data_IF_050296873212
#
_entry.id   IF_050296873212
#
_cell.length_a   1.000
_cell.length_b   1.000
_cell.length_c   1.000
_cell.angle_alpha   90.00
_cell.angle_beta   90.00
_cell.angle_gamma   90.00
#
_symmetry.space_group_name_H-M   'P 1'
#
loop_
_entity.id
_entity.type
_entity.pdbx_description
1 polymer ?
#
# COMPACT_ATOMS: atom_id res chain seq x y z
N UNK A 1 12.26 4.37 -21.59
CA UNK A 1 11.02 5.32 -21.47
C UNK A 1 10.75 5.02 -19.90
N UNK A 2 10.58 3.97 -19.00
CA UNK A 2 10.53 3.79 -17.73
C UNK A 2 11.25 5.12 -16.76
N UNK A 3 12.89 4.83 -16.93
CA UNK A 3 14.14 5.17 -16.44
C UNK A 3 14.13 7.05 -16.87
N UNK A 4 12.96 7.60 -17.86
CA UNK A 4 12.92 8.78 -18.05
C UNK A 4 12.01 9.71 -17.01
N UNK A 5 11.02 8.49 -17.16
CA UNK A 5 9.97 9.15 -16.15
C UNK A 5 10.14 8.47 -14.95
N UNK A 6 11.08 7.90 -14.42
CA UNK A 6 11.43 7.74 -12.97
C UNK A 6 12.20 8.99 -12.52
N UNK A 7 12.99 9.82 -13.41
CA UNK A 7 13.63 10.56 -12.96
C UNK A 7 12.84 11.98 -13.24
N UNK A 8 11.96 12.09 -13.62
CA UNK A 8 11.00 12.91 -13.84
C UNK A 8 9.88 13.08 -12.21
N UNK A 9 9.38 11.93 -12.02
CA UNK A 9 8.45 11.71 -11.26
C UNK A 9 9.16 12.08 -10.06
N UNK A 10 8.31 12.44 -8.88
CA UNK A 10 8.67 12.87 -7.60
C UNK A 10 8.81 11.93 -6.65
N UNK A 11 9.35 12.17 -5.30
CA UNK A 11 8.96 10.77 -4.07
C UNK A 11 7.89 10.54 -3.33
N UNK A 12 7.25 11.73 -3.64
CA UNK A 12 5.70 11.25 -3.61
C UNK A 12 4.74 10.31 -4.65
N UNK A 13 4.85 10.22 -5.38
CA UNK A 13 4.32 9.20 -6.81
C UNK A 13 5.28 7.98 -6.95
N UNK A 14 4.84 6.74 -6.53
CA UNK A 14 5.81 6.16 -6.36
C UNK A 14 4.76 4.98 -7.68
N UNK A 15 3.77 5.07 -8.11
CA UNK A 15 2.39 4.02 -8.60
C UNK A 15 3.35 3.68 -10.04
N UNK A 16 3.40 2.65 -10.22
CA UNK A 16 3.79 1.69 -11.49
C UNK A 16 5.95 2.20 -11.48
N UNK A 17 6.41 3.01 -10.96
CA UNK A 17 7.84 2.63 -10.80
C UNK A 17 8.61 2.06 -10.76
N UNK A 18 9.98 1.40 -11.14
CA UNK A 18 10.73 0.36 -11.25
C UNK A 18 11.50 0.41 -9.80
N UNK A 19 11.45 -0.94 -9.12
CA UNK A 19 12.02 -0.58 -8.14
C UNK A 19 11.25 -0.25 -6.88
N UNK A 20 10.03 0.37 -6.95
CA UNK A 20 9.16 1.08 -5.70
C UNK A 20 7.80 0.02 -5.20
N UNK A 21 7.15 0.14 -4.14
CA UNK A 21 6.54 -1.10 -3.86
C UNK A 21 5.35 0.15 -2.53
N UNK A 22 3.98 -0.11 -3.10
CA UNK A 22 2.64 0.35 -1.99
C UNK A 22 3.14 -0.13 -0.81
N UNK A 23 3.99 -0.72 -0.08
CA UNK A 23 4.45 -0.54 1.12
C UNK A 23 5.55 0.29 1.71
N UNK A 24 6.43 1.02 0.47
CA UNK A 24 7.00 2.49 0.87
C UNK A 24 6.34 3.28 1.42
N UNK A 25 4.60 3.60 0.97
CA UNK A 25 3.93 4.93 1.32
C UNK A 25 3.47 4.12 2.41
N UNK A 26 2.93 3.12 2.49
CA UNK A 26 1.71 2.55 3.80
C UNK A 26 3.61 2.73 4.60
N UNK A 27 4.66 2.10 5.10
CA UNK A 27 5.87 2.73 5.74
C UNK A 27 5.85 3.72 5.80
N UNK A 28 5.78 4.94 5.03
CA UNK A 28 5.98 6.05 4.98
C UNK A 28 4.57 6.58 6.01
N UNK A 29 3.46 6.52 5.72
CA UNK A 29 2.20 7.06 6.78
C UNK A 29 2.09 6.40 7.83
N UNK A 30 1.91 5.40 7.98
CA UNK A 30 2.27 4.40 9.52
C UNK A 30 3.29 4.85 10.26
N UNK A 31 4.43 5.24 9.71
CA UNK A 31 5.29 5.95 9.99
C UNK A 31 5.07 7.39 11.06
N UNK A 32 4.79 8.02 10.40
CA UNK A 32 3.93 9.52 10.86
C UNK A 32 2.88 9.57 11.40
N UNK A 33 1.84 8.44 11.40
CA UNK A 33 0.64 8.26 12.63
C UNK A 33 1.25 7.73 13.94
N UNK A 34 2.32 6.87 13.96
CA UNK A 34 3.00 6.11 15.12
C UNK A 34 3.61 7.69 16.03
N UNK A 35 4.37 8.40 15.18
CA UNK A 35 5.13 9.82 15.39
C UNK A 35 4.26 10.52 16.43
N UNK A 36 3.26 10.92 15.41
CA UNK A 36 1.87 11.55 15.97
C UNK A 36 1.23 11.60 17.21
N UNK A 37 0.83 9.98 16.92
CA UNK A 37 0.62 9.47 18.38
C UNK A 37 1.38 9.35 19.60
N UNK A 38 2.90 9.37 19.15
CA UNK A 38 3.80 9.41 20.36
C UNK A 38 4.10 10.94 20.84
N UNK A 39 3.69 11.89 19.93
CA UNK A 39 4.16 13.16 20.78
C UNK A 39 2.73 13.96 21.10
N UNK A 40 1.69 12.45 21.23
CA UNK A 40 0.32 13.14 21.40
C UNK A 40 -0.30 14.49 20.96
N UNK A 41 -0.24 14.67 19.40
CA UNK A 41 -0.70 15.37 18.76
C UNK A 41 -1.82 14.66 17.43
N UNK A 42 -2.52 15.09 17.54
CA UNK A 42 -3.42 14.86 16.69
C UNK A 42 -3.47 14.74 15.17
N UNK A 43 -3.71 13.55 14.53
CA UNK A 43 -3.18 13.61 13.10
C UNK A 43 -4.66 13.97 12.13
N UNK A 44 -4.93 14.21 11.14
CA UNK A 44 -6.11 14.00 9.73
C UNK A 44 -5.40 13.50 9.11
N UNK A 45 -6.05 12.27 8.68
CA UNK A 45 -5.51 11.78 7.06
C UNK A 45 -6.70 11.71 6.17
N UNK A 46 -6.43 12.54 4.95
CA UNK A 46 -7.33 12.50 3.62
C UNK A 46 -7.34 11.34 2.93
N UNK A 47 -8.42 10.34 2.63
CA UNK A 47 -8.11 9.65 1.38
C UNK A 47 -9.18 9.98 0.18
N UNK A 48 -8.38 9.85 -0.85
CA UNK A 48 -9.11 10.40 -2.25
C UNK A 48 -8.97 9.63 -2.89
N UNK A 49 -10.09 9.54 -3.44
CA UNK A 49 -10.46 8.92 -4.81
C UNK A 49 -11.27 9.32 -5.77
N UNK A 50 -10.31 9.32 -6.80
CA UNK A 50 -11.04 10.20 -7.79
C UNK A 50 -11.80 9.53 -9.01
N UNK A 51 -12.83 10.21 -8.99
CA UNK A 51 -13.91 9.67 -9.87
C UNK A 51 -13.63 9.34 -11.10
N UNK A 52 -13.61 7.96 -11.69
CA UNK A 52 -12.95 7.14 -12.95
C UNK A 52 -12.38 8.08 -13.41
N UNK A 53 -11.31 7.97 -13.43
CA UNK A 53 -9.82 8.71 -13.52
C UNK A 53 -9.35 8.41 -15.15
N UNK A 54 -8.80 6.78 -15.43
CA UNK A 54 -8.08 6.43 -16.19
C UNK A 54 -9.31 6.62 -17.44
N UNK A 55 -10.73 6.83 -17.15
CA UNK A 55 -11.94 6.95 -18.41
C UNK A 55 -11.37 8.57 -18.48
N UNK A 56 -11.50 9.56 -17.77
CA UNK A 56 -11.77 11.32 -18.20
C UNK A 56 -10.05 11.75 -18.23
N UNK A 57 -9.20 10.65 -18.21
CA UNK A 57 -7.52 11.44 -18.04
C UNK A 57 -7.32 11.75 -20.11
N UNK A 58 -6.96 12.57 -20.35
CA UNK A 58 -6.99 12.86 -21.93
C UNK A 58 -5.89 12.56 -22.11
N UNK A 59 -5.68 11.84 -23.51
CA UNK A 59 -4.31 11.66 -23.93
C UNK A 59 -3.11 12.51 -24.15
N UNK A 60 -4.28 13.65 -24.89
CA UNK A 60 -2.76 15.04 -24.88
C UNK A 60 -2.31 15.45 -23.97
N UNK A 61 -2.78 15.39 -22.67
CA UNK A 61 -2.20 15.86 -21.39
C UNK A 61 -0.95 15.03 -20.67
N UNK A 62 -1.47 13.52 -21.34
CA UNK A 62 -0.93 12.35 -20.78
C UNK A 62 0.85 12.62 -22.14
N UNK A 63 0.22 12.79 -23.07
CA UNK A 63 1.72 12.59 -24.30
C UNK A 63 2.26 14.21 -23.55
N UNK A 64 1.67 15.65 -23.26
CA UNK A 64 2.83 16.40 -22.79
C UNK A 64 3.45 15.99 -21.62
N UNK A 65 2.71 15.23 -20.48
CA UNK A 65 3.33 14.84 -19.59
C UNK A 65 4.94 13.75 -20.01
N UNK A 66 4.66 13.46 -21.41
CA UNK A 66 5.37 11.87 -21.27
C UNK A 66 6.89 12.79 -21.76
N UNK A 67 6.12 14.05 -23.07
CA UNK A 67 7.06 14.57 -23.73
C UNK A 67 7.93 15.50 -22.89
N UNK A 68 7.43 15.97 -21.74
CA UNK A 68 8.26 16.63 -20.48
C UNK A 68 9.09 16.07 -19.64
N UNK A 69 8.91 14.80 -19.84
CA UNK A 69 9.92 13.46 -18.81
C UNK A 69 10.81 13.19 -20.05
N UNK A 70 11.09 13.57 -21.26
CA UNK A 70 12.31 13.50 -22.27
C UNK A 70 11.87 12.04 -23.04
N UNK A 71 10.63 11.21 -23.03
CA UNK A 71 9.86 10.49 -24.14
C UNK A 71 9.56 10.98 -25.48
N UNK A 72 10.37 10.90 -26.30
CA UNK A 72 10.36 11.43 -27.74
C UNK A 72 10.71 10.57 -28.43
N UNK A 73 10.80 10.54 -29.82
CA UNK A 73 11.02 10.31 -30.93
C UNK A 73 9.69 8.88 -31.92
N UNK A 74 10.49 7.82 -32.04
CA UNK A 74 9.71 6.53 -32.43
C UNK A 74 8.50 5.67 -31.44
N UNK A 75 9.18 6.33 -30.15
CA UNK A 75 8.53 5.49 -29.02
C UNK A 75 7.26 6.24 -28.64
N UNK A 76 7.77 7.43 -28.80
CA UNK A 76 6.24 8.68 -28.28
C UNK A 76 5.59 8.41 -29.64
N UNK A 77 5.96 8.34 -30.50
CA UNK A 77 5.02 8.13 -31.75
C UNK A 77 3.95 6.97 -31.60
N UNK A 78 4.59 5.46 -31.62
CA UNK A 78 4.47 4.64 -31.36
C UNK A 78 3.21 4.44 -30.06
N UNK A 79 3.29 4.95 -28.94
CA UNK A 79 2.44 5.24 -27.99
C UNK A 79 1.15 5.86 -28.17
N UNK A 80 1.43 7.17 -28.76
CA UNK A 80 -0.15 7.91 -29.03
C UNK A 80 -0.74 6.87 -29.97
N UNK A 81 -0.20 6.51 -31.08
CA UNK A 81 -1.00 5.83 -32.32
C UNK A 81 -1.73 4.67 -31.66
N UNK A 82 -1.14 3.73 -30.75
CA UNK A 82 -1.90 2.57 -29.59
C UNK A 82 -2.95 3.30 -29.23
N UNK A 83 -2.87 4.14 -28.46
CA UNK A 83 -3.82 4.89 -27.72
C UNK A 83 -5.20 6.12 -28.27
N UNK A 84 -4.58 6.26 -29.68
CA UNK A 84 -5.68 7.32 -30.45
C UNK A 84 -6.14 6.47 -31.05
N UNK A 85 -7.96 6.70 -30.90
CA UNK A 85 -8.64 6.18 -31.51
C UNK A 85 -9.01 4.27 -31.22
N UNK A 86 -8.64 4.46 -29.85
CA UNK A 86 -8.78 3.14 -29.42
C UNK A 86 -10.97 2.26 -29.33
N UNK A 87 -10.89 1.43 -29.53
CA UNK A 87 -12.28 0.64 -29.72
C UNK A 87 -12.06 0.01 -28.50
N UNK A 88 -13.54 -0.24 -27.93
CA UNK A 88 -13.87 -1.07 -26.97
C UNK A 88 -15.52 -1.64 -27.35
N UNK A 89 -15.11 -2.80 -26.77
CA UNK A 89 -16.28 -4.15 -26.82
C UNK A 89 -16.86 -4.85 -25.48
N UNK A 90 -18.23 -4.11 -25.46
CA UNK A 90 -18.04 -5.45 -24.15
C UNK A 90 -18.54 -7.01 -24.21
N UNK A 91 -17.85 -7.82 -23.40
CA UNK A 91 -18.19 -9.09 -23.66
C UNK A 91 -19.40 -9.37 -22.64
N UNK A 92 -20.09 -9.89 -23.44
CA UNK A 92 -21.61 -10.12 -22.42
C UNK A 92 -21.86 -12.04 -22.71
N UNK A 93 -22.66 -12.40 -22.19
CA UNK A 93 -22.91 -13.72 -21.57
C UNK A 93 -23.46 -14.23 -23.10
N UNK A 94 -23.99 -13.03 -24.35
CA UNK A 94 -24.45 -13.49 -25.27
C UNK A 94 -23.85 -13.19 -26.72
N UNK A 95 -22.60 -12.84 -26.13
CA UNK A 95 -21.48 -12.42 -27.55
C UNK A 95 -20.59 -10.96 -27.13
N UNK A 96 -20.16 -10.09 -28.35
CA UNK A 96 -19.41 -8.90 -28.03
C UNK A 96 -20.80 -7.97 -28.51
N UNK A 97 -20.85 -6.86 -27.93
CA UNK A 97 -21.45 -5.23 -28.12
C UNK A 97 -20.80 -4.75 -29.27
N UNK A 98 -21.30 -4.30 -30.01
CA UNK A 98 -20.67 -2.82 -31.23
C UNK A 98 -19.50 -2.20 -29.88
N UNK A 99 -18.40 -2.26 -31.66
CA UNK A 99 -17.61 -1.56 -30.75
C UNK A 99 -17.95 0.19 -30.47
N UNK A 100 -16.85 0.51 -29.80
CA UNK A 100 -17.26 2.34 -29.18
C UNK A 100 -16.04 2.63 -29.47
N UNK A 101 -15.77 3.48 -30.20
CA UNK A 101 -14.43 4.42 -30.03
C UNK A 101 -14.92 5.61 -28.63
N UNK A 102 -13.21 4.79 -27.43
CA UNK A 102 -13.75 5.89 -26.62
C UNK A 102 -12.89 7.09 -26.54
N UNK A 103 -13.29 7.83 -27.69
CA UNK A 103 -12.40 9.10 -27.71
C UNK A 103 -11.02 9.08 -27.88
N UNK A 104 -10.25 10.37 -27.12
CA UNK A 104 -8.85 10.54 -26.59
C UNK A 104 -8.38 10.56 -25.09
N UNK A 105 -9.60 9.09 -24.37
CA UNK A 105 -9.20 9.60 -23.37
C UNK A 105 -8.15 7.97 -23.20
N UNK A 106 -7.15 7.67 -21.93
CA UNK A 106 -6.64 6.57 -21.77
C UNK A 106 -7.12 5.61 -21.36
N UNK A 107 -7.85 4.65 -21.73
CA UNK A 107 -8.23 3.88 -21.64
C UNK A 107 -7.77 2.54 -20.23
N UNK A 108 -7.89 2.57 -19.02
CA UNK A 108 -7.72 1.69 -18.32
C UNK A 108 -7.14 -0.06 -18.80
N UNK A 109 -5.79 0.19 -18.16
CA UNK A 109 -5.11 -1.38 -19.22
C UNK A 109 -4.33 -1.07 -20.59
N UNK A 110 -4.27 0.23 -20.62
CA UNK A 110 -3.36 0.21 -21.62
C UNK A 110 -1.98 0.24 -21.65
N UNK A 111 -0.88 0.09 -22.16
CA UNK A 111 0.82 -0.03 -22.20
C UNK A 111 0.78 1.01 -21.93
N UNK A 112 1.42 1.79 -20.32
CA UNK A 112 2.13 2.74 -20.62
C UNK A 112 1.21 3.51 -19.86
N UNK A 113 -0.42 3.29 -20.23
CA UNK A 113 -1.36 4.41 -19.64
C UNK A 113 -0.75 4.48 -17.94
N UNK A 114 -0.80 3.85 -16.98
CA UNK A 114 -0.58 3.37 -15.75
C UNK A 114 0.67 4.50 -15.60
N UNK A 115 1.95 4.74 -15.97
CA UNK A 115 3.02 5.87 -15.62
C UNK A 115 2.94 7.12 -16.25
N UNK A 116 1.78 7.14 -17.94
CA UNK A 116 1.48 8.18 -17.97
C UNK A 116 0.45 9.43 -16.79
N UNK A 117 -0.47 8.67 -16.76
CA UNK A 117 -1.33 8.85 -15.38
C UNK A 117 -0.72 9.42 -14.21
N UNK A 118 0.27 8.21 -13.52
CA UNK A 118 1.50 8.96 -12.57
C UNK A 118 2.06 9.69 -13.07
N UNK A 119 2.75 10.34 -13.64
CA UNK A 119 3.34 11.38 -13.84
C UNK A 119 2.32 12.61 -14.29
N UNK A 120 1.46 12.93 -15.08
CA UNK A 120 0.54 13.65 -15.10
C UNK A 120 -0.14 14.35 -14.04
N UNK A 121 -0.59 13.55 -12.58
CA UNK A 121 -0.89 13.87 -11.44
C UNK A 121 -0.18 14.20 -10.74
N UNK A 122 1.15 14.00 -10.58
CA UNK A 122 2.39 14.11 -9.64
C UNK A 122 2.78 15.53 -10.48
N UNK A 123 3.07 15.80 -11.43
CA UNK A 123 3.41 17.28 -11.89
C UNK A 123 2.51 18.15 -11.22
N UNK A 124 0.96 18.15 -11.36
CA UNK A 124 -0.13 19.09 -11.00
C UNK A 124 0.05 19.37 -9.72
N UNK A 125 -0.17 17.92 -8.51
CA UNK A 125 0.03 17.58 -6.87
C UNK A 125 0.80 18.79 -6.81
N UNK A 126 2.16 18.31 -6.63
CA UNK A 126 3.73 18.98 -6.61
C UNK A 126 3.41 20.90 -6.64
N UNK A 127 3.00 20.96 -8.19
CA UNK A 127 2.71 22.84 -8.08
C UNK A 127 2.21 22.90 -7.28
N UNK A 128 0.86 22.62 -6.84
CA UNK A 128 -0.15 22.77 -5.84
C UNK A 128 0.07 22.80 -4.42
N UNK A 129 1.29 22.08 -4.00
CA UNK A 129 1.95 21.87 -3.25
C UNK A 129 3.33 22.38 -2.00
N UNK A 130 3.90 22.77 -3.29
CA UNK A 130 5.00 23.62 -3.26
C UNK A 130 5.66 24.53 -2.70
N UNK A 131 4.16 25.45 -2.48
CA UNK A 131 4.42 26.60 -1.53
C UNK A 131 3.12 26.60 -0.58
N UNK A 132 2.79 25.21 -0.04
CA UNK A 132 1.68 24.97 1.02
C UNK A 132 2.31 25.78 2.50
N UNK A 133 1.78 26.36 3.05
CA UNK A 133 2.22 26.64 4.26
C UNK A 133 1.49 25.95 5.67
N UNK A 134 0.83 24.78 5.34
CA UNK A 134 -0.07 24.21 6.02
C UNK A 134 0.36 22.24 5.33
N UNK A 135 1.70 22.15 5.30
CA UNK A 135 2.35 21.24 4.89
C UNK A 135 3.06 19.98 6.29
N UNK A 136 2.63 19.24 6.79
CA UNK A 136 3.51 18.80 7.44
C UNK A 136 5.04 18.36 7.78
N UNK A 137 5.84 18.38 8.64
CA UNK A 137 6.98 17.82 8.38
C UNK A 137 7.28 16.39 9.51
N UNK A 138 7.64 15.73 9.03
CA UNK A 138 8.70 14.31 9.37
C UNK A 138 9.84 14.27 10.40
N UNK A 139 10.72 15.29 11.13
CA UNK A 139 11.53 15.99 11.55
C UNK A 139 12.07 16.84 10.53
N UNK A 140 13.10 16.77 9.14
CA UNK A 140 13.03 17.94 7.78
C UNK A 140 13.01 17.12 7.34
N UNK A 141 11.93 16.57 7.32
CA UNK A 141 11.45 15.53 5.71
C UNK A 141 9.98 16.16 5.77
N UNK A 142 9.84 17.08 4.78
CA UNK A 142 8.22 17.60 4.58
C UNK A 142 7.67 16.63 3.71
N UNK A 143 6.28 16.28 4.64
CA UNK A 143 5.41 15.64 3.83
C UNK A 143 4.44 16.34 2.94
N UNK A 144 4.44 15.82 1.60
CA UNK A 144 3.17 16.41 0.26
C UNK A 144 2.25 15.26 0.03
N UNK A 145 1.02 15.23 -0.54
CA UNK A 145 0.26 14.28 -0.41
C UNK A 145 0.92 12.73 -1.09
N UNK A 146 0.88 12.01 -1.10
CA UNK A 146 1.34 10.76 -1.24
C UNK A 146 0.67 9.96 -2.47
N UNK A 147 0.73 9.60 -3.33
CA UNK A 147 -0.10 9.22 -4.62
C UNK A 147 0.68 8.09 -4.89
N UNK A 148 -0.56 6.85 -5.56
CA UNK A 148 -0.02 5.58 -6.12
C UNK A 148 -1.08 5.10 -7.18
N UNK A 149 -0.86 6.07 -8.40
CA UNK A 149 -1.42 6.42 -9.85
C UNK A 149 -2.76 7.19 -8.79
N UNK A 150 -3.36 7.02 -9.21
CA UNK A 150 -4.68 7.73 -8.71
C UNK A 150 -5.71 7.90 -7.44
N UNK A 151 -5.23 6.79 -6.68
CA UNK A 151 -4.82 6.72 -5.03
C UNK A 151 -3.83 7.90 -4.51
N UNK A 152 -4.89 8.63 -3.90
CA UNK A 152 -4.15 9.89 -3.35
C UNK A 152 -4.67 9.67 -1.96
N UNK A 153 -3.56 10.06 -0.86
CA UNK A 153 -3.61 10.54 0.89
C UNK A 153 -2.89 11.48 1.29
N UNK A 154 -3.37 12.65 1.65
CA UNK A 154 -2.66 13.85 2.39
C UNK A 154 -2.84 13.54 4.12
N UNK A 155 -1.87 13.58 5.07
CA UNK A 155 -1.79 13.96 6.27
C UNK A 155 -1.89 15.01 6.32
N UNK A 156 -2.32 15.84 7.84
CA UNK A 156 -2.59 17.28 8.35
C UNK A 156 -2.47 17.38 9.82
N UNK A 157 -2.54 18.31 10.57
CA UNK A 157 -2.20 18.74 11.86
C UNK A 157 -3.53 19.09 12.92
N UNK A 158 -5.09 19.32 11.68
CA UNK A 158 -5.98 20.09 12.34
C UNK A 158 -6.75 20.19 10.68
N UNK A 159 -8.11 20.61 11.41
CA UNK A 159 -9.44 20.74 10.54
C UNK A 159 -8.90 21.97 8.93
N UNK A 160 -8.12 23.17 9.73
CA UNK A 160 -7.92 23.72 8.97
C UNK A 160 -7.11 23.83 7.83
N UNK A 161 -6.06 22.65 8.00
CA UNK A 161 -4.89 22.51 7.27
C UNK A 161 -5.78 21.59 6.51
N UNK A 162 -6.51 20.38 7.09
CA UNK A 162 -7.63 19.88 5.99
C UNK A 162 -8.12 20.38 5.52
N UNK A 163 -8.67 21.42 5.72
CA UNK A 163 -9.82 21.89 4.54
C UNK A 163 -9.36 23.09 3.35
N UNK A 164 -7.65 23.41 3.69
CA UNK A 164 -7.12 24.47 2.73
C UNK A 164 -6.69 23.12 1.42
N UNK A 165 -6.21 21.66 2.52
CA UNK A 165 -5.24 20.63 1.41
C UNK A 165 -6.87 19.84 0.24
N UNK A 166 -7.96 20.66 0.69
CA UNK A 166 -9.18 19.89 -0.27
C UNK A 166 -8.99 20.89 -1.41
N UNK A 167 -9.27 22.38 -0.77
CA UNK A 167 -9.37 23.57 -1.27
C UNK A 167 -8.31 23.41 -2.64
N UNK A 168 -6.72 22.80 -2.54
CA UNK A 168 -5.83 22.76 -2.83
C UNK A 168 -6.04 21.89 -4.46
N UNK A 169 -6.69 20.88 -3.34
CA UNK A 169 -6.59 19.54 -4.62
C UNK A 169 -7.86 19.58 -5.76
N UNK A 170 -9.16 20.58 -4.80
CA UNK A 170 -10.23 20.65 -5.53
C UNK A 170 -9.85 21.27 -7.33
N UNK A 171 -8.81 22.77 -6.96
CA UNK A 171 -8.08 23.61 -7.67
C UNK A 171 -7.40 22.60 -8.85
N UNK A 172 -6.62 21.82 -8.29
CA UNK A 172 -5.78 20.75 -9.34
C UNK A 172 -6.56 20.13 -10.32
N UNK A 173 -7.45 19.08 -9.47
CA UNK A 173 -8.69 18.41 -10.00
C UNK A 173 -9.13 18.72 -10.94
N UNK A 174 -9.72 20.07 -11.08
CA UNK A 174 -10.41 20.87 -12.03
C UNK A 174 -9.77 21.57 -13.09
N UNK A 175 -8.53 22.01 -13.22
CA UNK A 175 -7.84 22.34 -14.21
C UNK A 175 -7.55 20.94 -14.80
N UNK A 176 -7.39 20.04 -14.65
CA UNK A 176 -7.56 18.54 -15.20
C UNK A 176 -8.82 18.45 -15.75
N UNK A 177 -9.96 18.81 -15.29
CA UNK A 177 -11.17 18.04 -15.82
C UNK A 177 -11.54 17.02 -14.62
N UNK A 178 -11.26 16.30 -13.68
CA UNK A 178 -11.14 15.85 -12.45
C UNK A 178 -11.99 16.00 -11.68
N UNK A 179 -12.36 15.21 -11.21
CA UNK A 179 -13.77 14.77 -10.05
C UNK A 179 -12.66 14.11 -8.94
N UNK A 180 -13.20 14.38 -7.43
CA UNK A 180 -13.06 13.83 -5.96
C UNK A 180 -14.20 13.00 -6.21
N UNK A 181 -14.61 11.36 -5.76
CA UNK A 181 -15.57 11.12 -5.82
C UNK A 181 -15.83 11.17 -4.04
N UNK A 182 -17.08 11.87 -4.33
CA UNK A 182 -17.55 12.48 -2.75
C UNK A 182 -18.11 11.40 -1.59
N UNK A 183 -18.65 10.54 -2.14
CA UNK A 183 -18.53 9.18 -1.31
C UNK A 183 -17.72 7.95 -0.93
N UNK A 184 -16.43 8.22 -1.47
CA UNK A 184 -15.52 7.20 -1.71
C UNK A 184 -14.31 7.82 -0.71
N UNK A 185 -13.98 9.16 -1.21
CA UNK A 185 -13.36 10.17 -0.55
C UNK A 185 -13.58 10.57 1.09
N UNK A 186 -12.89 10.35 2.14
CA UNK A 186 -12.88 10.69 3.20
C UNK A 186 -11.82 10.97 4.27
N UNK A 187 -11.94 11.25 5.19
CA UNK A 187 -10.86 11.86 6.42
C UNK A 187 -11.05 10.18 7.75
N UNK A 188 -10.54 10.07 7.87
CA UNK A 188 -9.83 10.01 9.35
C UNK A 188 -8.85 10.57 10.19
N UNK A 189 -9.32 10.79 11.67
CA UNK A 189 -8.87 11.36 13.05
C UNK A 189 -8.60 10.26 13.84
N UNK A 190 -6.72 10.98 13.33
CA UNK A 190 -6.08 10.13 14.80
C UNK A 190 -6.18 10.59 16.03
N UNK A 191 -5.99 10.50 17.01
CA UNK A 191 -5.81 10.95 18.03
C UNK A 191 -5.80 10.19 18.98
N UNK A 192 -4.50 10.43 20.10
CA UNK A 192 -3.82 9.29 20.89
C UNK A 192 -5.06 9.48 22.74
N UNK A 193 -5.59 11.03 23.06
CA UNK A 193 -6.89 11.64 23.63
C UNK A 193 -7.67 10.96 23.30
N UNK A 194 -8.81 10.72 24.01
CA UNK A 194 -10.58 10.40 23.36
C UNK A 194 -11.14 12.17 23.77
N UNK A 195 -10.43 12.66 24.50
CA UNK A 195 -10.86 14.15 24.67
C UNK A 195 -10.58 15.49 23.99
N UNK A 196 -8.82 15.05 23.43
CA UNK A 196 -8.62 15.73 21.84
C UNK A 196 -9.66 15.26 21.00
N UNK A 197 -9.81 14.12 20.69
CA UNK A 197 -10.22 13.29 19.22
C UNK A 197 -11.77 13.99 19.26
N UNK A 198 -12.43 14.01 20.64
CA UNK A 198 -13.77 14.47 20.99
C UNK A 198 -14.09 16.29 20.24
N UNK A 199 -13.12 16.97 20.56
CA UNK A 199 -12.76 18.50 20.53
C UNK A 199 -12.46 18.37 19.11
N UNK A 200 -11.78 17.91 18.14
CA UNK A 200 -11.35 18.07 16.86
C UNK A 200 -13.19 17.62 16.35
N UNK A 201 -13.18 16.53 16.34
CA UNK A 201 -14.85 15.96 16.46
C UNK A 201 -16.17 17.28 16.08
N UNK A 202 -15.95 17.76 17.32
CA UNK A 202 -17.02 19.25 17.42
C UNK A 202 -16.81 19.88 16.83
N UNK A 203 -15.60 20.37 16.45
CA UNK A 203 -15.17 21.51 15.92
C UNK A 203 -15.19 20.85 14.09
N UNK A 204 -15.21 20.07 13.73
CA UNK A 204 -15.40 19.53 12.00
C UNK A 204 -16.92 19.08 11.87
N UNK A 205 -17.96 18.85 13.12
CA UNK A 205 -19.27 19.21 13.05
C UNK A 205 -19.63 20.24 13.08
N UNK A 206 -18.98 21.60 13.86
CA UNK A 206 -19.30 22.79 13.29
C UNK A 206 -18.95 23.53 12.08
N UNK A 207 -18.09 23.12 11.67
CA UNK A 207 -17.52 23.23 10.19
C UNK A 207 -16.93 22.38 9.25
N UNK A 208 -18.34 21.49 8.84
CA UNK A 208 -18.11 19.92 7.95
C UNK A 208 -16.63 20.65 6.93
N UNK A 209 -15.77 19.55 6.67
CA UNK A 209 -14.94 19.80 5.94
C UNK A 209 -15.87 19.26 4.35
N UNK A 210 -15.09 20.54 3.55
CA UNK A 210 -16.11 20.19 2.22
C UNK A 210 -15.03 20.47 0.83
N UNK A 211 -15.59 19.77 0.09
CA UNK A 211 -15.02 19.73 -1.70
C UNK A 211 -16.10 19.40 -2.18
N UNK A 212 -16.17 20.58 -3.57
CA UNK A 212 -16.77 20.66 -4.93
C UNK A 212 -18.37 20.77 -4.13
N UNK A 213 -18.66 21.15 -3.06
CA UNK A 213 -20.40 21.77 -2.28
C UNK A 213 -20.29 20.37 -1.50
N UNK A 214 -19.88 19.28 -1.69
CA UNK A 214 -19.73 18.04 -0.52
C UNK A 214 -19.22 17.82 0.81
N UNK A 215 -19.77 17.49 1.99
CA UNK A 215 -19.51 17.30 3.15
C UNK A 215 -18.40 16.46 2.85
N UNK A 216 -17.36 16.11 3.28
CA UNK A 216 -16.39 14.80 2.73
C UNK A 216 -16.44 14.09 4.53
N UNK A 217 -16.91 12.78 4.40
CA UNK A 217 -17.35 12.04 5.64
C UNK A 217 -16.16 11.84 6.18
N UNK A 218 -15.94 11.53 7.67
CA UNK A 218 -15.38 11.31 8.58
C UNK A 218 -15.49 9.46 8.78
N UNK A 219 -14.72 8.97 8.70
CA UNK A 219 -14.68 7.36 8.68
C UNK A 219 -13.82 6.80 10.07
N UNK A 220 -14.10 5.14 10.87
CA UNK A 220 -13.23 5.25 11.65
C UNK A 220 -12.08 4.11 10.71
N UNK A 221 -12.54 3.90 9.80
CA UNK A 221 -11.38 2.64 9.08
C UNK A 221 -11.58 2.87 7.45
N UNK A 222 -10.81 3.10 7.23
CA UNK A 222 -10.88 3.09 5.17
C UNK A 222 -9.26 2.19 4.50
N UNK A 223 -9.30 1.66 3.33
CA UNK A 223 -8.88 0.68 2.61
C UNK A 223 -8.24 1.66 2.13
N UNK A 224 -6.78 1.72 2.28
CA UNK A 224 -5.73 2.29 1.00
C UNK A 224 -4.58 1.03 1.14
N UNK A 225 -4.13 1.32 -0.14
CA UNK A 225 -2.96 0.10 -0.98
C UNK A 225 -3.25 -1.51 -0.28
N UNK A 226 -4.46 -1.85 -0.08
CA UNK A 226 -4.76 -2.95 0.22
C UNK A 226 -4.30 -3.46 1.82
N UNK A 227 -4.28 -2.25 2.50
CA UNK A 227 -4.44 -2.55 4.33
C UNK A 227 -5.81 -1.32 4.71
N UNK A 228 -5.99 -1.82 5.79
CA UNK A 228 -6.68 -1.21 6.42
C UNK A 228 -6.26 0.12 7.21
N UNK A 229 -6.39 1.37 6.95
CA UNK A 229 -6.36 2.72 7.91
C UNK A 229 -7.07 2.64 9.37
N UNK A 230 -7.05 2.32 10.27
CA UNK A 230 -8.13 3.05 11.48
C UNK A 230 -7.79 3.94 12.52
N UNK A 231 -8.50 4.51 12.65
CA UNK A 231 -8.42 5.61 13.75
C UNK A 231 -8.08 5.26 14.72
N UNK A 232 -8.49 4.09 15.15
CA UNK A 232 -7.69 3.28 16.39
C UNK A 232 -6.42 3.08 16.27
N UNK A 233 -5.58 3.74 15.94
CA UNK A 233 -4.28 3.67 15.51
C UNK A 233 -3.81 2.15 14.84
N UNK A 234 -2.52 2.17 15.25
CA UNK A 234 -2.05 1.07 14.17
C UNK A 234 -2.21 -0.46 14.49
N UNK A 235 -2.29 -0.08 15.96
CA UNK A 235 -2.59 -2.03 16.53
C UNK A 235 -3.52 -2.28 15.58
N UNK A 236 -4.84 -1.17 15.79
CA UNK A 236 -6.23 -1.79 15.13
C UNK A 236 -6.33 -1.88 13.35
N UNK A 237 -5.49 -1.46 12.88
CA UNK A 237 -5.30 -1.17 11.62
C UNK A 237 -5.02 -2.44 11.42
N UNK A 238 -3.86 -2.79 11.77
CA UNK A 238 -3.67 -3.85 11.62
C UNK A 238 -4.24 -5.37 11.72
N UNK A 239 -5.10 -5.32 13.24
CA UNK A 239 -6.14 -5.91 13.46
C UNK A 239 -7.01 -6.39 12.06
N UNK A 240 -8.02 -4.90 11.99
CA UNK A 240 -8.75 -5.07 11.10
C UNK A 240 -8.18 -5.39 9.37
N UNK A 241 -7.34 -5.07 8.92
CA UNK A 241 -6.43 -5.75 8.20
C UNK A 241 -6.23 -7.18 7.98
N UNK A 242 -5.96 -7.83 8.83
CA UNK A 242 -6.07 -9.50 8.98
C UNK A 242 -7.37 -10.31 9.65
N UNK A 243 -8.08 -8.98 10.39
CA UNK A 243 -9.67 -9.42 9.63
C UNK A 243 -10.44 -10.03 8.67
N UNK A 244 -9.87 -8.54 7.83
CA UNK A 244 -10.74 -8.83 6.58
C UNK A 244 -10.27 -9.91 5.77
N UNK A 245 -8.66 -10.23 5.53
CA UNK A 245 -7.84 -11.36 4.85
C UNK A 245 -8.06 -12.83 5.50
N UNK A 246 -8.39 -12.96 6.85
CA UNK A 246 -8.79 -13.53 6.98
C UNK A 246 -9.75 -14.82 6.63
N UNK A 247 -10.86 -13.83 6.38
CA UNK A 247 -12.06 -14.11 6.10
C UNK A 247 -12.24 -14.44 4.44
N UNK A 248 -11.40 -14.12 3.60
CA UNK A 248 -11.15 -14.16 2.50
C UNK A 248 -10.49 -15.45 2.20
N UNK A 249 -9.23 -15.60 3.09
CA UNK A 249 -9.05 -16.59 3.08
C UNK A 249 -9.57 -17.98 3.29
N UNK A 250 -10.19 -17.59 4.56
CA UNK A 250 -10.83 -18.87 5.35
C UNK A 250 -11.83 -19.31 4.41
N UNK A 251 -12.87 -18.55 3.61
CA UNK A 251 -13.57 -18.88 2.66
C UNK A 251 -12.88 -19.45 1.48
N UNK A 252 -12.15 -19.28 0.92
CA UNK A 252 -10.83 -20.01 -0.45
C UNK A 252 -10.40 -21.14 0.05
N UNK A 253 -10.44 -21.60 1.48
CA UNK A 253 -9.82 -23.19 2.05
C UNK A 253 -11.05 -23.84 2.09
N UNK A 254 -12.20 -23.18 2.55
CA UNK A 254 -13.34 -24.25 2.22
C UNK A 254 -14.12 -24.45 1.01
N UNK A 255 -13.92 -23.69 0.02
CA UNK A 255 -13.83 -23.42 -1.35
C UNK A 255 -13.19 -24.43 -2.47
N UNK A 256 -11.95 -24.45 -1.93
CA UNK A 256 -11.32 -25.58 -2.21
C UNK A 256 -10.91 -26.87 -1.24
N UNK A 257 -11.61 -26.95 -0.61
CA UNK A 257 -11.33 -28.27 0.36
C UNK A 257 -11.54 -29.43 -0.59
N UNK A 258 -12.35 -29.60 -1.34
CA UNK A 258 -12.24 -30.91 -1.99
C UNK A 258 -11.08 -30.94 -3.21
N UNK A 259 -11.28 -30.37 -3.78
CA UNK A 259 -9.65 -30.39 -4.47
C UNK A 259 -8.03 -30.38 -3.54
N UNK A 260 -8.14 -30.04 -2.48
CA UNK A 260 -7.33 -29.86 -1.30
C UNK A 260 -6.96 -31.32 -0.76
N UNK A 261 -8.36 -31.83 -0.63
CA UNK A 261 -8.36 -33.32 -0.01
C UNK A 261 -8.43 -34.10 -1.60
N UNK A 262 -8.47 -34.34 -3.02
CA UNK A 262 -8.05 -35.24 -3.37
C UNK A 262 -6.85 -34.93 -3.75
N UNK A 263 -6.09 -33.71 -3.38
CA UNK A 263 -4.46 -33.39 -3.81
C UNK A 263 -4.23 -34.57 -2.59
N UNK A 264 -4.28 -34.48 -1.56
CA UNK A 264 -3.69 -35.13 -0.16
C UNK A 264 -4.09 -36.73 -0.69
N UNK A 265 -4.80 -37.28 -1.68
CA UNK A 265 -4.83 -38.78 -1.72
C UNK A 265 -3.82 -38.87 -3.08
N UNK A 266 -3.60 -37.95 -3.79
CA UNK A 266 -1.98 -38.40 -4.85
C UNK A 266 -0.93 -38.43 -4.07
N UNK A 267 -1.03 -38.53 -2.69
CA UNK A 267 0.12 -38.85 -1.81
C UNK A 267 1.16 -37.49 -1.84
N UNK A 268 2.55 -37.91 -1.78
CA UNK A 268 3.44 -36.84 -1.90
C UNK A 268 3.65 -36.03 -3.15
N UNK A 269 3.12 -36.11 -4.27
CA UNK A 269 3.01 -35.04 -4.82
C UNK A 269 1.79 -34.06 -4.93
N UNK A 270 0.48 -34.94 -4.51
CA UNK A 270 -0.59 -33.65 -4.42
C UNK A 270 -0.21 -32.82 -2.98
N UNK A 271 0.41 -33.33 -1.92
CA UNK A 271 0.56 -32.32 -0.96
C UNK A 271 1.57 -31.56 -1.30
N UNK A 272 2.32 -31.72 -2.06
CA UNK A 272 3.70 -30.60 -2.42
C UNK A 272 2.90 -29.60 -3.19
N UNK A 273 1.79 -29.63 -4.44
CA UNK A 273 0.78 -29.09 -4.71
C UNK A 273 0.38 -27.86 -3.75
N UNK A 274 -0.43 -28.78 -3.12
CA UNK A 274 -1.21 -28.24 -1.95
C UNK A 274 -0.50 -27.13 -1.14
N UNK A 275 0.91 -27.30 -0.71
CA UNK A 275 1.95 -26.71 0.11
C UNK A 275 2.24 -25.21 -1.02
N UNK A 276 2.64 -25.49 -2.66
CA UNK A 276 2.61 -24.28 -3.74
C UNK A 276 1.37 -23.53 -3.63
N UNK A 277 0.07 -24.21 -3.39
CA UNK A 277 -0.91 -23.27 -3.20
C UNK A 277 -0.58 -22.19 -1.75
N UNK A 278 -0.79 -22.88 -1.37
CA UNK A 278 -0.35 -21.92 0.11
C UNK A 278 0.44 -20.65 0.02
N UNK A 279 1.75 -21.09 -0.44
CA UNK A 279 3.12 -20.61 -0.51
C UNK A 279 3.10 -19.83 -1.16
N UNK A 280 2.41 -19.97 -2.53
CA UNK A 280 2.73 -19.44 -3.51
C UNK A 280 1.13 -18.12 -3.70
N UNK A 281 0.33 -18.44 -3.32
CA UNK A 281 -1.21 -17.88 -3.57
C UNK A 281 -1.90 -17.18 -2.21
N UNK A 282 -1.94 -18.32 -1.10
CA UNK A 282 -2.66 -17.94 -0.44
C UNK A 282 -1.91 -16.97 0.66
N UNK A 283 -0.69 -17.38 1.19
CA UNK A 283 0.66 -16.56 1.82
C UNK A 283 1.01 -15.63 1.48
N UNK A 284 1.09 -14.47 0.19
CA UNK A 284 1.36 -13.43 -0.03
C UNK A 284 -0.33 -12.43 -0.34
N UNK A 285 -1.62 -13.33 -0.72
CA UNK A 285 -2.74 -12.69 -0.22
C UNK A 285 -2.89 -12.20 1.23
N UNK A 286 -2.79 -13.08 2.33
CA UNK A 286 -2.88 -13.10 4.22
C UNK A 286 -1.83 -11.97 4.41
N UNK A 287 -0.37 -12.01 3.82
CA UNK A 287 0.61 -11.62 4.43
C UNK A 287 1.06 -9.91 3.41
N UNK A 288 0.11 -9.66 2.58
CA UNK A 288 0.52 -8.44 1.48
C UNK A 288 0.94 -7.49 2.69
N UNK A 289 1.82 -6.89 2.35
CA UNK A 289 2.25 -5.49 3.18
C UNK A 289 2.58 -5.97 4.58
N UNK A 290 2.46 -7.03 5.15
CA UNK A 290 2.83 -7.48 6.76
C UNK A 290 4.29 -6.66 7.01
N UNK A 291 5.35 -6.65 5.98
CA UNK A 291 6.32 -5.61 6.95
C UNK A 291 6.24 -4.18 7.40
N UNK A 292 4.63 -3.74 6.84
CA UNK A 292 4.95 -2.69 7.56
C UNK A 292 3.59 -2.55 8.66
N UNK A 293 3.20 -3.53 9.28
CA UNK A 293 2.03 -3.47 10.68
C UNK A 293 3.32 -3.68 11.54
N UNK A 294 2.44 -2.68 12.77
CA UNK A 294 3.41 -2.32 13.87
C UNK A 294 2.75 -2.81 15.00
N UNK A 295 2.85 -3.20 16.07
CA UNK A 295 2.23 -3.82 17.27
C UNK A 295 1.14 -4.59 17.27
N UNK A 296 1.30 -5.81 16.62
CA UNK A 296 0.50 -6.69 16.38
C UNK A 296 0.23 -7.72 17.89
N UNK A 297 -0.87 -7.66 18.03
CA UNK A 297 -1.49 -7.97 18.93
C UNK A 297 -1.12 -9.83 18.69
N UNK A 298 -0.68 -10.43 20.19
CA UNK A 298 -0.64 -12.05 19.96
C UNK A 298 -2.16 -12.74 19.34
N UNK A 299 -3.06 -11.93 19.91
CA UNK A 299 -4.55 -12.40 19.50
C UNK A 299 -4.99 -12.99 17.83
N UNK A 300 -4.17 -11.82 17.14
CA UNK A 300 -4.22 -11.32 15.93
C UNK A 300 -2.92 -12.47 15.13
N UNK A 301 -2.09 -12.46 15.61
CA UNK A 301 -0.94 -13.88 15.18
C UNK A 301 -1.63 -15.43 15.42
N UNK A 302 -2.63 -15.28 16.60
CA UNK A 302 -3.09 -16.92 16.90
C UNK A 302 -4.06 -16.99 15.91
N UNK A 303 -5.33 -15.83 15.51
CA UNK A 303 -5.91 -16.20 14.59
C UNK A 303 -5.44 -16.38 13.15
N UNK A 304 -4.20 -15.67 12.72
CA UNK A 304 -3.42 -16.50 11.77
C UNK A 304 -2.89 -17.52 11.14
N UNK A 305 -2.44 -18.19 12.87
CA UNK A 305 -1.91 -19.57 13.03
C UNK A 305 -3.16 -20.16 13.19
N UNK A 306 -4.69 -20.10 13.40
CA UNK A 306 -5.64 -20.91 13.36
C UNK A 306 -5.59 -21.58 11.69
N UNK A 307 -5.29 -19.55 11.00
CA UNK A 307 -5.71 -20.50 9.62
C UNK A 307 -5.03 -21.36 8.70
N UNK A 308 -3.72 -20.81 9.32
CA UNK A 308 -2.52 -21.69 8.83
C UNK A 308 -2.82 -23.39 9.42
N UNK A 309 -3.28 -24.00 10.64
CA UNK A 309 -3.86 -24.92 10.91
C UNK A 309 -4.54 -25.81 10.68
N UNK A 310 -5.48 -24.55 10.31
CA UNK A 310 -7.00 -25.26 9.10
C UNK A 310 -6.64 -25.69 7.75
N UNK A 311 -5.52 -24.88 7.44
CA UNK A 311 -5.14 -25.31 6.07
C UNK A 311 -4.71 -26.62 6.28
N UNK A 312 -2.92 -26.95 7.23
CA UNK A 312 -2.51 -28.35 6.89
C UNK A 312 -3.43 -29.19 7.55
N UNK A 313 -4.02 -29.05 8.18
CA UNK A 313 -4.84 -30.21 8.73
C UNK A 313 -5.83 -30.62 8.00
N UNK A 314 -6.30 -29.79 6.40
CA UNK A 314 -7.30 -30.43 5.54
C UNK A 314 -5.89 -30.99 4.79
N UNK A 315 -4.91 -30.57 4.47
CA UNK A 315 -3.90 -30.86 3.33
C UNK A 315 -3.78 -32.38 3.93
N UNK A 316 -2.98 -32.28 4.86
CA UNK A 316 -2.68 -33.75 6.03
C UNK A 316 -3.34 -34.73 6.18
N UNK A 317 -4.60 -33.96 6.29
CA UNK A 317 -5.67 -35.09 7.05
C UNK A 317 -5.54 -35.14 8.43
N UNK A 318 -5.09 -34.28 9.20
CA UNK A 318 -4.69 -34.62 10.23
C UNK A 318 -5.67 -34.29 11.09
N UNK A 319 -5.99 -35.02 12.59
CA UNK A 319 -6.86 -34.41 13.59
C UNK A 319 -6.61 -33.43 14.11
N UNK A 320 -8.33 -32.78 14.70
CA UNK A 320 -8.23 -31.36 15.24
C UNK A 320 -7.39 -31.39 15.78
N UNK A 321 -6.71 -32.44 16.86
CA UNK A 321 -6.01 -32.45 18.09
C UNK A 321 -4.64 -32.23 17.69
N UNK A 322 -4.30 -32.01 16.65
CA UNK A 322 -2.69 -32.05 16.15
C UNK A 322 -2.36 -30.65 15.98
N UNK A 323 -1.05 -30.44 16.69
CA UNK A 323 -0.75 -28.79 16.83
C UNK A 323 0.17 -27.96 16.05
N UNK A 324 0.24 -27.11 15.74
CA UNK A 324 0.22 -26.30 14.39
C UNK A 324 1.63 -26.35 14.18
N UNK A 325 2.99 -26.66 15.26
CA UNK A 325 4.19 -27.04 15.53
C UNK A 325 4.47 -28.44 14.90
N UNK A 326 3.64 -29.32 14.95
CA UNK A 326 3.78 -30.16 14.63
C UNK A 326 4.01 -30.36 13.15
N UNK A 327 2.62 -30.25 12.53
CA UNK A 327 2.09 -29.94 11.12
C UNK A 327 3.61 -29.11 10.36
N UNK A 328 3.71 -28.09 11.35
CA UNK A 328 4.56 -26.53 10.72
C UNK A 328 5.99 -27.74 9.91
N UNK A 329 6.48 -28.75 11.04
CA UNK A 329 7.52 -29.26 11.26
C UNK A 329 7.65 -30.43 9.94
N UNK A 330 6.76 -31.06 9.68
CA UNK A 330 6.06 -32.17 8.90
C UNK A 330 6.60 -31.66 7.32
N UNK A 331 5.75 -30.15 7.42
CA UNK A 331 5.59 -29.60 6.31
C UNK A 331 6.32 -28.93 5.46
N UNK A 332 7.69 -29.08 6.55
CA UNK A 332 8.60 -27.59 6.34
C UNK A 332 8.29 -26.04 6.40
N UNK A 333 6.96 -25.79 6.69
CA UNK A 333 6.47 -24.39 6.62
C UNK A 333 7.23 -23.89 7.77
N UNK A 334 6.84 -22.24 7.93
CA UNK A 334 7.28 -21.71 8.93
C UNK A 334 5.68 -21.27 9.79
N UNK A 335 5.70 -20.84 10.60
CA UNK A 335 4.62 -20.15 11.73
C UNK A 335 4.85 -19.18 10.82
N UNK A 336 3.28 -17.75 11.48
CA UNK A 336 3.09 -16.50 11.22
C UNK A 336 3.58 -15.78 11.99
N UNK A 337 3.84 -15.70 12.70
CA UNK A 337 5.27 -15.13 13.85
C UNK A 337 5.93 -14.89 12.55
N UNK A 338 6.95 -15.44 12.60
CA UNK A 338 8.36 -15.95 12.08
C UNK A 338 8.06 -15.02 10.50
N UNK A 339 7.07 -15.26 10.14
CA UNK A 339 6.84 -14.77 8.29
C UNK A 339 6.69 -13.11 8.84
N UNK A 340 6.09 -12.92 9.49
CA UNK A 340 5.89 -11.50 9.96
C UNK A 340 7.05 -10.69 10.04
N UNK A 341 7.43 -11.44 11.11
CA UNK A 341 8.85 -11.19 11.81
C UNK A 341 10.12 -10.70 10.30
N UNK A 342 9.96 -11.58 9.39
CA UNK A 342 10.42 -12.04 8.55
C UNK A 342 10.48 -10.67 7.57
N UNK A 343 9.43 -10.63 6.93
CA UNK A 343 8.37 -9.46 6.31
C UNK A 343 8.63 -8.26 6.57
N UNK A 344 9.07 -7.64 8.10
CA UNK A 344 9.38 -6.79 8.38
C UNK A 344 11.12 -6.23 8.47
N UNK A 345 11.87 -7.21 8.64
CA UNK A 345 12.88 -7.54 8.47
C UNK A 345 13.31 -7.29 6.95
N UNK A 346 12.93 -8.00 5.97
CA UNK A 346 12.97 -7.79 4.54
C UNK A 346 12.27 -6.24 4.05
N UNK A 347 11.72 -5.53 4.62
CA UNK A 347 10.93 -4.02 4.19
C UNK A 347 12.19 -3.53 5.03
N UNK A 348 12.47 -3.25 5.53
CA UNK A 348 13.41 -2.60 6.33
C UNK A 348 14.82 -2.63 5.18
N UNK A 349 14.97 -3.77 4.97
CA UNK A 349 16.54 -4.21 4.06
C UNK A 349 15.98 -3.35 2.78
N UNK A 350 14.87 -3.78 2.16
CA UNK A 350 14.34 -2.98 1.03
C UNK A 350 14.71 -1.42 1.25
N UNK A 351 13.95 -0.88 2.20
CA UNK A 351 13.87 0.90 2.53
C UNK A 351 15.79 1.58 2.53
N UNK A 352 16.52 0.32 3.25
CA UNK A 352 17.82 0.71 3.13
C UNK A 352 18.37 1.09 1.71
N UNK A 353 17.95 0.17 0.85
CA UNK A 353 18.41 -0.31 -0.29
C UNK A 353 17.66 0.97 -1.36
N UNK A 354 16.47 2.08 -1.19
CA UNK A 354 16.07 2.74 -1.69
C UNK A 354 17.27 4.27 -2.39
N UNK A 355 17.23 4.94 -2.99
CA UNK A 355 17.80 5.91 -3.17
C UNK A 355 17.41 7.08 -2.08
N UNK A 356 18.58 8.01 -1.65
CA UNK A 356 18.41 8.93 -0.65
C UNK A 356 17.26 9.94 -0.37
N UNK A 357 17.17 10.19 -2.06
CA UNK A 357 15.65 11.22 -2.30
C UNK A 357 14.31 10.49 -2.05
N UNK A 358 13.97 9.00 -2.27
CA UNK A 358 12.65 8.44 -1.74
C UNK A 358 12.49 8.51 -0.24
N UNK A 359 11.16 9.08 -0.19
CA UNK A 359 9.97 9.80 0.96
C UNK A 359 10.49 8.70 2.05
N UNK A 360 10.32 7.21 1.47
CA UNK A 360 10.25 5.92 2.75
C UNK A 360 11.79 6.31 3.54
N UNK A 361 13.14 6.73 2.47
CA UNK A 361 14.24 6.26 2.82
C UNK A 361 14.54 7.83 3.73
N UNK A 362 14.09 8.62 3.49
CA UNK A 362 14.33 9.88 4.19
C UNK A 362 13.65 10.12 5.89
N UNK A 363 11.95 9.46 5.52
CA UNK A 363 11.47 8.96 7.02
C UNK A 363 12.54 7.75 7.62
N UNK A 364 13.13 6.88 7.09
CA UNK A 364 13.63 5.61 7.51
C UNK A 364 14.90 6.42 8.72
N UNK A 365 15.93 7.32 7.99
CA UNK A 365 17.10 8.02 8.04
C UNK A 365 16.94 9.05 9.55
N UNK A 366 15.42 9.94 9.52
CA UNK A 366 14.93 10.46 10.83
C UNK A 366 14.35 9.70 11.92
N UNK A 367 14.10 8.50 11.54
CA UNK A 367 13.63 7.74 12.96
C UNK A 367 15.03 7.08 13.47
N UNK A 368 15.92 6.81 12.30
CA UNK A 368 17.31 6.28 13.01
C UNK A 368 18.09 7.55 13.92
N UNK A 369 17.90 8.64 13.26
CA UNK A 369 19.26 9.68 13.80
C UNK A 369 17.86 10.09 15.05
N UNK A 370 16.67 10.15 16.06
CA UNK A 370 16.06 10.83 16.95
C UNK A 370 15.61 9.25 17.89
N UNK A 371 15.81 8.09 17.19
CA UNK A 371 15.09 7.03 18.12
C UNK A 371 13.93 6.64 18.26
N UNK A 372 12.96 7.67 17.17
CA UNK A 372 11.50 7.34 17.33
C UNK A 372 10.40 6.33 16.99
N UNK A 373 9.33 5.84 17.77
CA UNK A 373 8.73 4.67 17.85
C UNK A 373 8.37 4.12 16.27
N UNK A 374 8.41 3.18 15.95
CA UNK A 374 7.87 2.35 14.90
C UNK A 374 8.61 1.43 14.42
N UNK A 375 8.25 0.72 13.15
CA UNK A 375 8.71 -0.47 12.33
C UNK A 375 9.95 -0.58 13.01
N UNK A 376 11.02 0.10 12.51
CA UNK A 376 12.63 0.44 12.99
C UNK A 376 12.53 -0.42 14.05
N UNK A 377 12.48 0.24 15.49
CA UNK A 377 12.34 -0.27 16.63
C UNK A 377 12.02 -1.41 16.92
N UNK A 378 11.03 -2.26 16.26
CA UNK A 378 10.48 -3.53 16.44
C UNK A 378 11.34 -4.42 15.58
N UNK A 379 11.43 -3.75 14.42
CA UNK A 379 12.86 -4.52 14.18
C UNK A 379 14.46 -5.44 14.62
N UNK A 380 14.52 -3.98 15.43
CA UNK A 380 15.65 -4.24 16.39
C UNK A 380 15.62 -4.70 17.30
N UNK A 381 14.45 -5.08 17.78
CA UNK A 381 14.26 -6.06 19.04
C UNK A 381 14.07 -7.18 18.28
N UNK A 382 13.27 -7.71 17.26
CA UNK A 382 13.29 -8.72 16.53
C UNK A 382 14.79 -9.19 16.18
N UNK A 383 15.62 -8.56 15.76
CA UNK A 383 16.70 -9.05 15.65
C UNK A 383 17.84 -9.32 16.96
N UNK A 384 17.59 -8.30 18.34
CA UNK A 384 17.89 -9.19 19.51
C UNK A 384 17.61 -10.87 19.54
N UNK A 385 16.20 -10.65 19.44
CA UNK A 385 15.43 -12.23 19.44
C UNK A 385 15.99 -13.30 18.74
N UNK A 386 16.34 -13.33 17.73
CA UNK A 386 17.09 -13.62 16.80
C UNK A 386 18.03 -13.96 16.88
N UNK A 387 19.49 -12.99 17.66
CA UNK A 387 20.93 -12.99 17.72
C UNK A 387 21.36 -12.86 16.94
N UNK A 388 20.57 -12.18 15.53
CA UNK A 388 21.15 -12.01 14.58
C UNK A 388 22.43 -10.15 14.24
N UNK A 389 23.33 -10.57 14.06
CA UNK A 389 23.95 -9.14 13.56
C UNK A 389 22.99 -7.83 13.54
N UNK A 390 23.49 -6.48 14.09
CA UNK A 390 22.41 -5.40 13.52
C UNK A 390 22.74 -5.12 12.03
N UNK A 391 21.70 -5.96 11.14
CA UNK A 391 21.48 -5.69 9.61
C UNK A 391 20.90 -4.28 9.51
N UNK A 392 20.86 -3.71 10.72
CA UNK A 392 19.78 -2.10 10.20
C UNK A 392 21.21 -1.18 10.42
N UNK A 393 22.43 -1.69 11.51
CA UNK A 393 23.29 -0.99 10.45
C UNK A 393 24.57 -1.34 9.87
N UNK A 394 24.50 -2.61 9.43
CA UNK A 394 25.77 -3.04 9.16
C UNK A 394 24.99 -3.10 6.97
N UNK A 395 26.04 -2.87 6.33
CA UNK A 395 26.39 -2.99 4.97
C UNK A 395 26.57 -4.12 4.22
N UNK A 396 27.39 -5.05 5.32
CA UNK A 396 27.18 -6.66 4.77
C UNK A 396 26.07 -7.52 4.53
N UNK A 397 24.87 -7.52 4.87
CA UNK A 397 23.61 -8.08 4.61
C UNK A 397 23.94 -8.89 3.47
N UNK A 398 24.17 -8.17 1.84
CA UNK A 398 24.32 -8.33 0.81
C UNK A 398 25.08 -9.07 0.40
N UNK A 399 26.56 -9.13 1.02
CA UNK A 399 27.58 -10.11 1.13
C UNK A 399 27.20 -11.27 1.31
N UNK A 400 26.51 -11.58 2.48
CA UNK A 400 25.92 -13.14 2.97
C UNK A 400 24.90 -13.62 2.31
N UNK A 401 23.87 -12.80 1.71
CA UNK A 401 23.22 -13.36 0.95
C UNK A 401 23.67 -13.74 -0.10
N UNK A 402 24.52 -13.23 -0.82
CA UNK A 402 25.40 -13.85 -2.06
C UNK A 402 26.19 -15.17 -1.31
N UNK A 403 26.77 -15.30 -0.06
CA UNK A 403 27.03 -16.25 -0.21
C UNK A 403 26.12 -17.75 -0.23
N UNK A 404 25.15 -17.13 0.32
CA UNK A 404 24.15 -18.56 0.87
C UNK A 404 23.57 -18.93 -0.26
N UNK A 405 23.44 -18.16 -1.32
CA UNK A 405 22.82 -18.32 -2.67
C UNK A 405 23.78 -18.84 -3.38
N UNK A 406 25.07 -18.99 -2.83
CA UNK A 406 26.36 -19.76 -4.18
C UNK A 406 26.63 -20.96 -3.14
N UNK A 407 26.57 -21.24 -1.79
CA UNK A 407 26.71 -22.33 -0.73
C UNK A 407 25.53 -23.38 -1.45
N UNK A 408 24.59 -22.82 -1.87
CA UNK A 408 23.53 -23.90 -2.29
C UNK A 408 23.41 -24.27 -3.93
N UNK A 409 23.97 -23.91 -4.40
CA UNK A 409 24.33 -24.18 -6.14
C UNK A 409 25.40 -25.41 -6.29
#
# INVERSE_FOLDING_TARGET
MKDKIQKKTTKYQIGGMKGHRSSEHLFSVKSVIAYYSWIDQPLIIQCIDIRKYFDKENLRDAMCAFHSAGVQGKVYRLWYKLNKNTRIAVKTGVGLSDERNTGETLGQGTVGGALASSLNIDEEINAYFEDSPVELSYGSTRLQPVSFQDDVLRVCDGPDAAQEGFNRLEAVFKSKLLHIHPTKSCFLLFAKSSKTKKIIENEIAERPLIYDNFSVTGKSEEKWLGDILSDGGLEKSAEATIANRYGRILGAIFELKAVIEDLRMQMIGGIKCGLDIWEMAMIPSLLNNAGTWTNISDKSIDRLNSLQNTFLQTLLGAGRACPLPALCWDTATLVMKIRIQKAKLAMIHHIKGLDKTSLAKQIYEEQLSFGWPGLIKECGDIMKEWRVQDIIKSDDFLREKKSMEEDNK
#
